data_IF_504642720394
#
_entry.id   IF_504642720394
#
_cell.length_a   1.000
_cell.length_b   1.000
_cell.length_c   1.000
_cell.angle_alpha   90.00
_cell.angle_beta   90.00
_cell.angle_gamma   90.00
#
_symmetry.space_group_name_H-M   'P 1'
#
loop_
_entity.id
_entity.type
_entity.pdbx_description
1 polymer ?
#
# COMPACT_ATOMS: atom_id res chain seq x y z
N UNK A 1 6.99 -5.28 -17.08
CA UNK A 1 6.48 -5.16 -18.13
C UNK A 1 6.05 -6.60 -18.55
N UNK A 2 6.22 -7.74 -18.47
CA UNK A 2 6.37 -8.94 -18.82
C UNK A 2 4.80 -9.23 -18.83
N UNK A 3 3.88 -8.44 -19.87
CA UNK A 3 2.27 -8.56 -19.88
C UNK A 3 1.55 -7.36 -19.14
N UNK A 4 2.66 -6.81 -18.44
CA UNK A 4 1.89 -5.73 -17.81
C UNK A 4 1.32 -4.72 -18.67
N UNK A 5 0.06 -4.05 -18.00
CA UNK A 5 -0.48 -3.12 -18.83
C UNK A 5 0.70 -1.90 -18.88
N UNK A 6 0.72 -0.83 -19.29
CA UNK A 6 1.06 0.39 -19.14
C UNK A 6 0.80 1.58 -18.23
N UNK A 7 -0.53 1.17 -18.32
CA UNK A 7 -1.21 1.80 -17.14
C UNK A 7 -0.74 1.62 -15.67
N UNK A 8 -0.63 -0.25 -15.80
CA UNK A 8 0.00 -1.14 -14.31
C UNK A 8 1.09 -0.14 -14.05
N UNK A 9 2.09 -0.28 -14.88
CA UNK A 9 3.32 0.26 -14.79
C UNK A 9 3.75 1.69 -14.36
N UNK A 10 2.96 2.18 -14.83
CA UNK A 10 2.73 3.87 -14.72
C UNK A 10 2.63 3.98 -13.13
N UNK A 11 1.39 3.30 -12.63
CA UNK A 11 0.92 3.50 -11.31
C UNK A 11 2.31 2.73 -10.52
N UNK A 12 2.37 1.53 -10.84
CA UNK A 12 3.83 0.81 -9.82
C UNK A 12 4.93 1.87 -9.77
N UNK A 13 5.00 2.69 -10.87
CA UNK A 13 6.68 4.07 -10.64
C UNK A 13 6.31 4.71 -9.84
N UNK A 14 4.73 5.53 -9.99
CA UNK A 14 4.52 6.41 -8.94
C UNK A 14 4.30 5.97 -7.44
N UNK A 15 3.89 4.75 -7.27
CA UNK A 15 4.15 4.18 -6.17
C UNK A 15 5.18 3.97 -5.36
N UNK A 16 6.21 3.55 -6.09
CA UNK A 16 8.05 3.94 -5.71
C UNK A 16 8.14 5.15 -5.40
N UNK A 17 7.69 6.26 -5.96
CA UNK A 17 7.99 7.90 -5.42
C UNK A 17 7.41 7.76 -4.11
N UNK A 18 5.93 7.90 -3.89
CA UNK A 18 5.43 8.35 -2.60
C UNK A 18 6.15 7.07 -1.64
N UNK A 19 6.38 6.06 -1.93
CA UNK A 19 7.56 5.46 -1.00
C UNK A 19 8.72 5.68 -0.69
N UNK A 20 9.30 6.55 -1.47
CA UNK A 20 10.24 7.17 -0.92
C UNK A 20 9.87 8.48 -0.10
N UNK A 21 9.16 9.56 -0.87
CA UNK A 21 8.64 10.33 0.11
C UNK A 21 8.38 10.22 1.09
N UNK A 22 7.74 8.52 1.67
CA UNK A 22 7.31 8.76 3.23
C UNK A 22 8.49 8.24 3.95
N UNK A 23 9.24 7.26 3.76
CA UNK A 23 10.46 6.18 3.80
C UNK A 23 11.26 7.61 4.38
N UNK A 24 11.63 8.61 3.62
CA UNK A 24 12.58 9.90 3.87
C UNK A 24 11.71 10.90 4.92
N UNK A 25 10.67 11.10 5.21
CA UNK A 25 10.01 11.37 6.04
C UNK A 25 9.89 10.58 6.98
N UNK A 26 10.16 9.27 7.45
CA UNK A 26 10.34 8.82 8.53
C UNK A 26 11.89 8.71 8.95
N UNK A 27 12.68 8.88 8.24
CA UNK A 27 14.23 8.78 8.60
C UNK A 27 14.37 10.18 9.33
N UNK A 28 13.68 11.72 8.57
CA UNK A 28 13.89 12.79 8.74
C UNK A 28 13.21 12.89 10.56
N UNK A 29 12.13 12.42 10.80
CA UNK A 29 11.35 12.10 11.90
C UNK A 29 12.36 10.79 12.87
N UNK A 30 13.79 10.05 12.74
CA UNK A 30 14.13 9.60 13.43
C UNK A 30 13.96 8.12 13.78
N UNK A 31 13.02 7.39 12.48
CA UNK A 31 12.40 6.32 12.40
C UNK A 31 13.56 5.64 12.04
N UNK A 32 13.75 4.25 12.80
CA UNK A 32 14.84 3.57 12.53
C UNK A 32 14.80 2.72 10.97
N UNK A 33 15.34 1.99 9.82
CA UNK A 33 15.25 1.51 9.01
C UNK A 33 15.04 0.01 9.46
N UNK A 34 14.44 -1.16 8.97
CA UNK A 34 13.94 -2.30 9.18
C UNK A 34 12.99 -2.63 9.81
N UNK A 35 13.12 -2.74 11.08
CA UNK A 35 11.91 -3.15 11.86
C UNK A 35 11.02 -2.20 12.01
N UNK A 36 11.57 -0.88 12.59
CA UNK A 36 10.52 0.45 12.75
C UNK A 36 9.91 0.82 11.43
N UNK A 37 10.82 0.83 10.39
CA UNK A 37 9.76 1.26 8.99
C UNK A 37 8.75 -0.09 8.97
N UNK A 38 9.17 -1.59 9.29
CA UNK A 38 7.91 -2.21 9.02
C UNK A 38 6.77 -2.77 9.61
N UNK A 39 7.35 -1.85 10.81
CA UNK A 39 6.40 -1.74 12.32
C UNK A 39 5.09 -0.42 11.38
N UNK A 40 5.47 0.43 11.07
CA UNK A 40 4.92 1.49 10.70
C UNK A 40 3.85 1.36 8.96
N UNK A 41 4.72 0.75 8.33
CA UNK A 41 4.04 -0.29 7.00
C UNK A 41 3.10 -1.08 7.36
N UNK A 42 3.26 -2.28 8.72
CA UNK A 42 2.18 -2.93 8.37
C UNK A 42 1.28 -2.13 9.12
N UNK A 43 1.25 -1.13 10.08
CA UNK A 43 0.01 -0.26 10.71
C UNK A 43 -0.83 0.37 9.39
N UNK A 44 -0.31 0.91 9.11
CA UNK A 44 -1.14 1.82 7.16
C UNK A 44 -1.53 0.47 6.51
N UNK A 45 -1.18 -0.57 6.20
CA UNK A 45 -1.33 -1.47 6.20
C UNK A 45 -2.67 -2.44 6.31
N UNK A 46 -2.69 -2.69 7.61
CA UNK A 46 -3.90 -3.15 8.36
C UNK A 46 -5.22 -1.96 8.26
N UNK A 47 -5.14 -0.79 8.15
CA UNK A 47 -5.86 0.51 8.83
C UNK A 47 -6.50 0.39 7.17
N UNK A 48 -5.50 0.31 5.82
CA UNK A 48 -6.47 0.68 5.12
C UNK A 48 -7.21 -0.74 3.99
N UNK A 49 -6.26 -1.89 3.91
CA UNK A 49 -6.62 -2.98 3.85
C UNK A 49 -7.35 -4.08 4.67
N UNK A 50 -7.29 -3.72 5.59
CA UNK A 50 -7.63 -4.39 7.09
C UNK A 50 -6.99 -6.12 7.00
N UNK A 51 -5.91 -6.15 6.20
CA UNK A 51 -4.76 -7.17 6.67
C UNK A 51 -3.76 -6.39 6.95
N UNK A 52 -2.85 -7.21 7.65
CA UNK A 52 -1.14 -7.00 7.83
C UNK A 52 -0.63 -7.29 6.69
N UNK A 53 0.64 -7.01 6.58
CA UNK A 53 1.77 -7.27 5.20
C UNK A 53 1.42 -9.03 5.03
N UNK A 54 1.54 -9.44 6.07
CA UNK A 54 1.72 -11.04 5.76
C UNK A 54 0.41 -11.83 5.64
N UNK A 55 -0.87 -11.33 6.37
CA UNK A 55 -2.17 -11.32 6.16
C UNK A 55 -2.34 -11.33 4.28
N UNK A 56 -2.07 -10.24 3.86
CA UNK A 56 -2.31 -9.71 2.94
C UNK A 56 -1.51 -11.08 1.60
N UNK A 57 -0.07 -10.68 2.04
CA UNK A 57 0.58 -12.22 1.42
C UNK A 57 -0.23 -13.29 1.33
N UNK A 58 -0.36 -13.78 2.35
CA UNK A 58 -0.90 -14.72 2.34
C UNK A 58 -2.10 -15.14 1.59
N UNK A 59 -2.76 -13.62 1.27
CA UNK A 59 -4.21 -13.91 0.96
C UNK A 59 -4.01 -14.10 -0.67
N UNK A 60 -2.74 -13.86 -1.09
CA UNK A 60 -2.73 -13.31 -2.97
C UNK A 60 -1.73 -14.68 -3.20
N UNK A 61 -1.03 -15.52 -2.03
CA UNK A 61 -0.78 -16.78 -2.34
C UNK A 61 0.79 -16.77 -2.80
N UNK A 62 1.25 -15.33 -1.65
CA UNK A 62 2.94 -15.32 -2.38
C UNK A 62 3.72 -15.43 -0.78
N UNK A 63 4.87 -15.79 -1.03
CA UNK A 63 5.82 -16.20 0.13
C UNK A 63 6.73 -14.49 -0.07
N UNK A 64 7.82 -15.54 -0.62
CA UNK A 64 8.93 -14.10 -0.56
C UNK A 64 8.71 -12.40 -1.48
N UNK A 65 7.83 -13.13 -2.38
CA UNK A 65 7.39 -12.25 -3.47
C UNK A 65 6.65 -10.64 -2.60
N UNK A 66 7.37 -9.49 -3.53
CA UNK A 66 6.86 -7.97 -2.67
C UNK A 66 5.31 -8.18 -3.24
N UNK A 67 4.46 -7.17 -2.29
CA UNK A 67 3.36 -7.42 -2.22
C UNK A 67 2.69 -6.22 -3.22
N UNK A 68 3.76 -5.52 -3.61
CA UNK A 68 2.92 -4.19 -3.99
C UNK A 68 3.09 -4.64 -5.73
N UNK A 69 4.21 -5.34 -6.00
CA UNK A 69 4.10 -5.82 -7.45
C UNK A 69 3.06 -6.71 -8.12
N UNK A 70 2.42 -7.38 -6.74
CA UNK A 70 1.29 -8.54 -6.80
C UNK A 70 -0.07 -7.53 -6.45
N UNK A 71 -0.06 -6.23 -6.35
CA UNK A 71 -1.28 -5.36 -6.37
C UNK A 71 -2.01 -5.22 -7.41
N UNK A 72 -3.36 -5.48 -7.70
CA UNK A 72 -3.72 -4.64 -8.84
C UNK A 72 -3.75 -3.28 -8.93
N UNK A 73 -4.49 -2.30 -9.86
CA UNK A 73 -3.95 -1.01 -9.79
C UNK A 73 -4.86 -0.23 -9.31
N UNK A 74 -6.35 -0.44 -8.59
CA UNK A 74 -6.85 -0.24 -7.63
C UNK A 74 -6.11 -0.20 -6.22
N UNK A 75 -5.68 -1.29 -6.15
CA UNK A 75 -5.09 -1.79 -4.90
C UNK A 75 -3.69 -0.83 -4.16
N UNK A 76 -3.14 -0.36 -5.92
CA UNK A 76 -1.59 0.18 -5.61
C UNK A 76 -2.20 1.31 -5.21
N UNK A 77 -3.28 2.25 -6.05
CA UNK A 77 -3.95 3.56 -6.20
C UNK A 77 -4.39 3.98 -4.16
N UNK A 78 -4.89 2.78 -3.71
CA UNK A 78 -5.37 3.05 -2.37
C UNK A 78 -4.29 3.02 -1.41
N UNK A 79 -3.11 2.36 -1.42
CA UNK A 79 -1.62 2.30 -0.85
C UNK A 79 -1.02 3.63 -1.08
N UNK A 80 -1.63 3.78 -2.30
CA UNK A 80 -0.60 5.31 -2.65
C UNK A 80 -1.13 6.56 -1.68
N UNK A 81 -2.41 5.99 -1.70
CA UNK A 81 -3.23 7.45 -0.63
C UNK A 81 -3.03 7.34 0.70
N UNK A 82 -2.98 5.83 1.23
CA UNK A 82 -2.45 5.81 2.81
C UNK A 82 -1.21 6.60 3.21
N UNK A 83 -0.26 5.75 2.36
CA UNK A 83 1.36 6.07 2.25
C UNK A 83 1.47 8.06 2.17
N UNK A 84 0.94 8.37 1.25
CA UNK A 84 1.04 10.21 0.79
C UNK A 84 0.61 10.53 2.11
N UNK A 85 -0.84 10.00 2.39
CA UNK A 85 -1.75 10.91 3.32
C UNK A 85 -1.02 10.73 4.87
N UNK A 86 -0.35 10.04 5.16
CA UNK A 86 0.97 9.46 6.16
C UNK A 86 1.80 10.28 6.00
N UNK A 87 2.51 10.77 5.02
CA UNK A 87 3.50 11.46 4.84
C UNK A 87 3.23 12.78 5.03
N UNK A 88 2.15 13.57 4.51
CA UNK A 88 1.49 14.95 4.76
C UNK A 88 0.65 15.00 6.41
N UNK A 89 0.25 14.12 7.00
CA UNK A 89 0.18 14.37 8.26
C UNK A 89 1.52 14.30 8.93
N UNK A 90 2.41 13.08 8.67
CA UNK A 90 4.14 13.61 9.52
C UNK A 90 4.60 14.53 9.51
N UNK A 91 4.92 15.61 8.15
CA UNK A 91 4.83 16.54 8.02
C UNK A 91 4.92 17.63 8.08
N UNK A 92 3.35 17.60 9.04
CA UNK A 92 2.74 18.90 9.92
C UNK A 92 2.54 18.32 11.34
N UNK A 93 2.66 17.09 11.92
CA UNK A 93 2.95 16.93 12.92
C UNK A 93 4.08 16.44 13.43
N UNK A 94 4.93 16.06 12.68
CA UNK A 94 6.35 16.18 13.70
C UNK A 94 6.21 15.88 14.62
N UNK A 95 6.11 13.88 14.55
CA UNK A 95 6.62 13.22 15.65
C UNK A 95 7.92 12.69 16.02
N UNK A 96 7.71 12.63 17.27
CA UNK A 96 9.09 12.81 17.69
C UNK A 96 9.27 11.03 18.16
N UNK A 97 8.84 10.21 18.28
CA UNK A 97 8.94 8.71 18.94
C UNK A 97 7.73 8.14 18.02
N UNK A 98 7.84 6.58 17.77
CA UNK A 98 7.51 5.81 17.48
C UNK A 98 6.18 5.54 17.40
N UNK A 99 5.38 5.83 18.53
CA UNK A 99 4.31 5.79 19.35
C UNK A 99 3.50 6.69 18.29
N UNK A 100 4.09 7.56 18.05
CA UNK A 100 3.30 8.77 17.29
C UNK A 100 3.39 9.08 15.91
N UNK A 101 3.99 8.22 15.76
CA UNK A 101 4.39 7.71 14.02
C UNK A 101 3.32 6.50 13.66
N UNK A 102 3.34 5.63 14.61
CA UNK A 102 2.21 4.41 14.67
C UNK A 102 0.75 5.45 14.46
N UNK A 103 0.63 6.44 15.71
CA UNK A 103 -0.75 6.89 15.61
C UNK A 103 -1.33 7.60 14.15
N UNK A 104 -0.22 7.95 13.62
CA UNK A 104 0.25 8.89 12.04
C UNK A 104 -0.31 7.87 11.36
N UNK A 105 0.22 6.41 11.08
CA UNK A 105 0.49 5.94 10.29
C UNK A 105 -0.97 5.17 10.23
N UNK A 106 -1.46 4.82 11.33
CA UNK A 106 -3.22 4.37 11.29
C UNK A 106 -4.06 5.61 10.80
N UNK A 107 -3.94 6.59 10.72
CA UNK A 107 -4.70 7.85 10.68
C UNK A 107 -4.52 7.66 8.91
N UNK A 108 -3.23 7.75 8.19
CA UNK A 108 -3.15 7.61 7.21
C UNK A 108 -3.75 6.35 6.53
N UNK A 109 -3.60 5.53 6.90
CA UNK A 109 -3.52 4.04 6.36
C UNK A 109 -5.59 3.97 6.37
N UNK A 110 -6.09 4.95 7.43
CA UNK A 110 -7.84 5.18 7.72
C UNK A 110 -8.59 5.99 6.57
N UNK A 111 -7.48 6.76 6.15
CA UNK A 111 -8.30 7.59 4.93
C UNK A 111 -8.24 7.34 4.09
N UNK A 112 -7.48 6.04 3.50
CA UNK A 112 -7.77 5.10 2.75
C UNK A 112 -8.68 3.81 2.24
N UNK A 113 -8.55 3.53 3.85
CA UNK A 113 -9.64 2.12 4.51
C UNK A 113 -10.90 3.05 4.16
N UNK A 114 -10.92 3.76 4.21
CA UNK A 114 -12.49 4.95 4.47
C UNK A 114 -12.94 4.85 2.60
N UNK A 115 -12.03 5.09 1.50
CA UNK A 115 -12.17 5.12 0.61
C UNK A 115 -12.40 4.03 -0.53
N UNK A 116 -11.76 2.93 0.58
CA UNK A 116 -11.75 1.61 0.12
C UNK A 116 -13.45 1.20 0.34
N UNK A 117 -13.76 1.12 1.38
CA UNK A 117 -15.35 1.18 1.62
C UNK A 117 -16.09 1.70 1.01
N UNK A 118 -15.89 2.68 0.76
CA UNK A 118 -17.03 3.54 -0.23
C UNK A 118 -16.66 3.14 -1.89
N UNK A 119 -15.40 2.55 -2.32
CA UNK A 119 -15.66 2.16 -3.60
C UNK A 119 -16.09 0.67 -3.89
N UNK A 120 -16.23 -0.38 -2.56
CA UNK A 120 -16.72 -1.61 -2.31
C UNK A 120 -18.36 -1.68 -2.38
N UNK A 121 -18.28 -0.34 -1.81
CA UNK A 121 -19.81 -0.03 -1.75
C UNK A 121 -20.29 0.62 -3.27
N UNK A 122 -20.34 1.14 -3.82
CA UNK A 122 -20.61 1.76 -4.81
C UNK A 122 -20.53 0.51 -6.19
N UNK A 123 -19.30 -0.22 -5.84
CA UNK A 123 -19.13 -1.09 -6.92
C UNK A 123 -19.74 -2.40 -6.99
N UNK A 124 -19.85 -2.58 -5.87
CA UNK A 124 -20.67 -4.00 -5.33
C UNK A 124 -19.67 -5.46 -5.10
N UNK A 125 -18.41 -4.81 -5.11
CA UNK A 125 -17.11 -6.08 -4.70
C UNK A 125 -16.26 -5.43 -4.19
N UNK A 126 -15.47 -6.54 -3.40
CA UNK A 126 -14.19 -6.10 -2.78
C UNK A 126 -13.30 -6.01 -3.89
N UNK A 127 -12.14 -4.39 -3.35
CA UNK A 127 -11.38 -4.12 -3.97
C UNK A 127 -10.20 -5.04 -3.32
N UNK A 128 -9.80 -5.28 -2.44
CA UNK A 128 -8.57 -6.29 -1.72
C UNK A 128 -8.44 -7.62 -2.74
N UNK A 129 -7.51 -7.66 -3.99
CA UNK A 129 -8.00 -9.14 -4.71
C UNK A 129 -6.86 -10.40 -3.98
N UNK A 130 -7.51 -11.53 -4.55
CA UNK A 130 -6.36 -12.66 -4.07
C UNK A 130 -5.67 -13.07 -5.27
N UNK A 131 -5.90 -11.84 -6.36
CA UNK A 131 -5.08 -12.05 -7.51
C UNK A 131 -3.45 -11.63 -7.27
N UNK A 132 -2.67 -12.59 -7.98
CA UNK A 132 -1.25 -11.79 -7.88
C UNK A 132 -0.91 -11.69 -9.19
N UNK A 133 0.54 -11.04 -9.38
CA UNK A 133 1.08 -10.90 -10.58
C UNK A 133 1.47 -11.94 -11.59
N UNK A 134 0.93 -13.38 -10.83
CA UNK A 134 1.24 -14.39 -12.46
C UNK A 134 -0.31 -14.44 -12.95
N UNK A 135 -1.52 -14.16 -12.15
CA UNK A 135 -3.23 -14.04 -12.37
C UNK A 135 -3.24 -13.21 -13.61
N UNK A 136 -2.45 -12.10 -13.16
CA UNK A 136 -2.36 -10.19 -13.95
C UNK A 136 -2.26 -11.12 -15.07
N UNK A 137 -0.79 -11.47 -15.29
CA UNK A 137 -0.64 -12.14 -16.04
C UNK A 137 -0.79 -12.80 -16.99
N UNK A 138 -1.62 -13.59 -16.73
CA UNK A 138 -2.71 -15.29 -17.61
C UNK A 138 -3.74 -14.14 -17.98
N UNK A 139 -4.14 -13.49 -17.24
CA UNK A 139 -5.17 -12.50 -17.55
C UNK A 139 -5.33 -11.57 -19.04
N UNK A 140 -3.78 -10.68 -19.02
CA UNK A 140 -3.50 -10.34 -20.10
C UNK A 140 -3.19 -10.90 -21.63
N UNK A 141 -2.56 -12.21 -20.92
CA UNK A 141 -2.29 -12.88 -22.19
C UNK A 141 -3.62 -13.52 -23.01
N UNK A 142 -4.48 -14.09 -22.21
CA UNK A 142 -6.23 -14.29 -22.44
C UNK A 142 -6.32 -13.43 -23.64
N UNK A 143 -6.43 -11.97 -23.30
CA UNK A 143 -6.79 -10.89 -23.99
C UNK A 143 -6.33 -10.52 -25.12
N UNK A 144 -4.83 -11.11 -25.33
CA UNK A 144 -4.56 -10.68 -26.68
C UNK A 144 -4.89 -12.32 -27.36
#
# INVERSE_FOLDING_TARGET
>A
KKGYSEDWINQRLKTIEVRKDLTDEWSERGVKRGLEFAILTDEITKAWSGKSVKQYKQFKNLKKQNLRDNMTNIELILNMLAEATTTEISKEKKPKTLLDSKRIAKKGGETAGDARKDIEKKVGKKVISSKNADDLQKNIRKLK
#
